data_IF_677034986521
#
_entry.id   IF_677034986521
#
_cell.length_a   1.000
_cell.length_b   1.000
_cell.length_c   1.000
_cell.angle_alpha   90.00
_cell.angle_beta   90.00
_cell.angle_gamma   90.00
#
_symmetry.space_group_name_H-M   'P 1'
#
loop_
_entity.id
_entity.type
_entity.pdbx_description
1 polymer ?
#
# COMPACT_ATOMS: atom_id res chain seq x y z
N UNK A 11 11.58 11.62 12.45
CA UNK A 11 10.94 12.09 11.19
C UNK A 11 11.00 10.99 10.14
N UNK A 12 9.93 10.27 9.94
CA UNK A 12 9.94 9.19 8.92
C UNK A 12 9.43 9.74 7.58
N UNK A 13 9.90 9.21 6.49
CA UNK A 13 9.45 9.70 5.16
C UNK A 13 8.53 8.65 4.52
N UNK A 14 7.64 9.07 3.67
CA UNK A 14 6.72 8.10 3.00
C UNK A 14 7.55 7.01 2.31
N UNK A 15 6.92 5.85 2.04
CA UNK A 15 7.59 4.73 1.38
C UNK A 15 7.90 5.03 -0.09
N UNK A 16 8.94 4.45 -0.62
CA UNK A 16 9.28 4.70 -2.05
C UNK A 16 8.85 3.51 -2.89
N UNK A 17 8.70 3.70 -4.18
CA UNK A 17 8.28 2.58 -5.06
C UNK A 17 9.10 1.33 -4.73
N UNK A 18 8.51 0.18 -4.83
CA UNK A 18 9.26 -1.08 -4.53
C UNK A 18 9.36 -1.26 -3.02
N UNK A 19 8.62 -0.50 -2.26
CA UNK A 19 8.66 -0.64 -0.78
C UNK A 19 7.52 -1.55 -0.32
N UNK A 20 7.79 -2.40 0.63
CA UNK A 20 6.72 -3.32 1.12
C UNK A 20 5.91 -2.63 2.23
N UNK A 21 4.62 -2.79 2.20
CA UNK A 21 3.77 -2.14 3.25
C UNK A 21 2.70 -3.12 3.72
N UNK A 22 2.36 -3.09 4.98
CA UNK A 22 1.32 -4.01 5.50
C UNK A 22 0.03 -3.23 5.79
N UNK A 23 -1.06 -3.61 5.20
CA UNK A 23 -2.33 -2.89 5.43
C UNK A 23 -2.92 -3.34 6.77
N UNK A 24 -3.20 -2.41 7.65
CA UNK A 24 -3.78 -2.78 8.97
C UNK A 24 -5.15 -2.15 9.13
N UNK A 25 -5.34 -0.98 8.61
CA UNK A 25 -6.66 -0.30 8.73
C UNK A 25 -7.24 -0.06 7.33
N UNK A 26 -8.53 0.09 7.23
CA UNK A 26 -9.15 0.31 5.90
C UNK A 26 -9.86 -0.96 5.43
N UNK A 27 -10.44 -0.93 4.26
CA UNK A 27 -11.14 -2.14 3.75
C UNK A 27 -10.12 -3.22 3.39
N UNK A 28 -8.96 -2.82 2.94
CA UNK A 28 -7.92 -3.82 2.56
C UNK A 28 -7.04 -4.13 3.78
N UNK A 29 -7.47 -3.71 4.95
CA UNK A 29 -6.64 -3.98 6.16
C UNK A 29 -6.42 -5.49 6.31
N UNK A 30 -5.22 -5.89 6.62
CA UNK A 30 -4.94 -7.35 6.78
C UNK A 30 -4.47 -7.92 5.44
N UNK A 31 -3.95 -7.09 4.58
CA UNK A 31 -3.48 -7.60 3.26
C UNK A 31 -2.10 -7.01 2.94
N UNK A 32 -1.28 -7.73 2.22
CA UNK A 32 0.07 -7.20 1.89
C UNK A 32 0.01 -6.43 0.57
N UNK A 33 0.79 -5.39 0.44
CA UNK A 33 0.77 -4.60 -0.82
C UNK A 33 2.14 -3.98 -1.06
N UNK A 34 2.54 -3.85 -2.30
CA UNK A 34 3.87 -3.24 -2.59
C UNK A 34 3.67 -1.76 -2.93
N UNK A 35 4.37 -0.88 -2.25
CA UNK A 35 4.23 0.57 -2.53
C UNK A 35 4.79 0.88 -3.91
N UNK A 36 4.13 1.71 -4.66
CA UNK A 36 4.63 2.08 -6.02
C UNK A 36 4.84 3.59 -6.10
N UNK A 37 3.78 4.32 -6.31
CA UNK A 37 3.92 5.81 -6.39
C UNK A 37 2.93 6.46 -5.41
N UNK A 38 3.41 7.49 -4.68
CA UNK A 38 2.58 8.20 -3.70
C UNK A 38 1.51 9.05 -4.38
N UNK A 39 0.41 8.44 -4.75
CA UNK A 39 -0.68 9.21 -5.42
C UNK A 39 -1.45 10.02 -4.37
N UNK A 40 -1.08 11.25 -4.18
CA UNK A 40 -1.79 12.09 -3.18
C UNK A 40 -1.17 11.87 -1.79
N UNK A 41 -1.19 12.88 -0.97
CA UNK A 41 -0.60 12.74 0.39
C UNK A 41 -1.47 11.79 1.23
N UNK A 42 -2.74 11.74 0.94
CA UNK A 42 -3.64 10.83 1.72
C UNK A 42 -3.91 9.56 0.93
N UNK A 43 -3.45 9.50 -0.30
CA UNK A 43 -3.69 8.29 -1.12
C UNK A 43 -2.35 7.74 -1.62
N UNK A 44 -2.33 6.52 -2.08
CA UNK A 44 -1.05 5.93 -2.57
C UNK A 44 -1.36 4.74 -3.48
N UNK A 45 -0.48 4.44 -4.39
CA UNK A 45 -0.71 3.28 -5.31
C UNK A 45 0.17 2.11 -4.88
N UNK A 46 -0.42 0.95 -4.72
CA UNK A 46 0.39 -0.24 -4.30
C UNK A 46 -0.04 -1.46 -5.13
N UNK A 47 0.84 -2.41 -5.28
CA UNK A 47 0.48 -3.62 -6.07
C UNK A 47 -0.03 -4.70 -5.12
N UNK A 48 -1.24 -5.15 -5.30
CA UNK A 48 -1.79 -6.20 -4.40
C UNK A 48 -1.79 -7.54 -5.13
N UNK A 49 -1.29 -8.57 -4.49
CA UNK A 49 -1.26 -9.91 -5.14
C UNK A 49 -2.29 -10.82 -4.48
N UNK A 50 -2.94 -11.66 -5.25
CA UNK A 50 -3.95 -12.57 -4.66
C UNK A 50 -3.63 -14.00 -5.05
N UNK A 51 -4.41 -14.95 -4.58
CA UNK A 51 -4.15 -16.37 -4.92
C UNK A 51 -4.58 -16.64 -6.36
N UNK A 52 -5.58 -15.94 -6.82
CA UNK A 52 -6.06 -16.16 -8.22
C UNK A 52 -5.23 -15.32 -9.19
N UNK A 53 -5.23 -14.02 -9.01
CA UNK A 53 -4.44 -13.15 -9.92
C UNK A 53 -3.96 -11.91 -9.16
N UNK A 54 -2.96 -11.23 -9.66
CA UNK A 54 -2.45 -10.02 -8.97
C UNK A 54 -3.16 -8.79 -9.54
N UNK A 55 -3.38 -7.79 -8.72
CA UNK A 55 -4.08 -6.57 -9.22
C UNK A 55 -3.61 -5.34 -8.42
N UNK A 56 -3.10 -4.33 -9.11
CA UNK A 56 -2.62 -3.09 -8.48
C UNK A 56 -3.78 -2.23 -7.97
N UNK A 57 -3.71 -1.76 -6.77
CA UNK A 57 -4.81 -0.91 -6.22
C UNK A 57 -4.22 0.29 -5.47
N UNK A 58 -5.01 1.29 -5.23
CA UNK A 58 -4.50 2.48 -4.50
C UNK A 58 -5.03 2.46 -3.06
N UNK A 59 -4.19 2.77 -2.11
CA UNK A 59 -4.64 2.77 -0.68
C UNK A 59 -4.07 3.99 0.03
N UNK A 60 -4.66 4.38 1.13
CA UNK A 60 -4.14 5.57 1.87
C UNK A 60 -3.22 5.11 3.00
N UNK A 61 -2.14 5.83 3.22
CA UNK A 61 -1.21 5.44 4.32
C UNK A 61 -2.00 5.22 5.60
N UNK A 62 -3.07 5.93 5.79
CA UNK A 62 -3.88 5.76 7.02
C UNK A 62 -4.43 4.33 7.06
N UNK A 63 -4.38 3.64 5.96
CA UNK A 63 -4.90 2.24 5.94
C UNK A 63 -3.72 1.27 6.09
N UNK A 64 -2.61 1.57 5.49
CA UNK A 64 -1.43 0.66 5.60
C UNK A 64 -0.25 1.42 6.22
N UNK A 65 0.65 0.71 6.85
CA UNK A 65 1.81 1.39 7.48
C UNK A 65 3.11 0.76 6.96
N UNK A 66 4.21 1.43 7.14
CA UNK A 66 5.51 0.88 6.64
C UNK A 66 6.53 0.88 7.79
N UNK A 67 7.37 -0.12 7.85
CA UNK A 67 8.38 -0.17 8.94
C UNK A 67 9.78 -0.18 8.33
#
# INVERSE_FOLDING_TARGET
GAMGEQLKHATKQLPEKGQTVRVARGQFAGIEAIYLEPDGDTRSIMLVKMISQQVPMSIENTDWEVT
#
